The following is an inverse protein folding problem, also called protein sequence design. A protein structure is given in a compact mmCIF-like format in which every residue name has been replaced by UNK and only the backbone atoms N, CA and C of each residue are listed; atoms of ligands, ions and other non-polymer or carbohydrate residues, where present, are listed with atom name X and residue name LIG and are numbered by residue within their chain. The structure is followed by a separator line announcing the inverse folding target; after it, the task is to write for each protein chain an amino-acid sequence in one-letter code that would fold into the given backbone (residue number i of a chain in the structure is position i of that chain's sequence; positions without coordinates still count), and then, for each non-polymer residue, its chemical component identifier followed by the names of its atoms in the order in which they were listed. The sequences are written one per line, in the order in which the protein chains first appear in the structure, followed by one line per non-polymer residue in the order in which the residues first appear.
data_IF_741518056192
#
_entry.id   IF_741518056192
#
_cell.length_a   1.000
_cell.length_b   1.000
_cell.length_c   1.000
_cell.angle_alpha   90.00
_cell.angle_beta   90.00
_cell.angle_gamma   90.00
#
_symmetry.space_group_name_H-M   'P 1'
#
loop_
_entity.id
_entity.type
_entity.pdbx_description
1 polymer ?
#
# COMPACT_ATOMS: atom_id res chain seq x y z
N UNK A 1 28.92 61.55 32.90
CA UNK A 1 28.01 60.80 31.85
C UNK A 1 27.85 59.98 31.53
N UNK A 2 27.10 58.87 31.41
CA UNK A 2 26.54 57.24 30.84
C UNK A 2 26.00 57.65 29.31
N UNK A 3 26.87 57.56 28.45
CA UNK A 3 26.81 57.32 26.73
C UNK A 3 26.11 56.51 26.75
N UNK A 4 24.45 56.24 26.51
CA UNK A 4 24.00 55.21 25.73
C UNK A 4 24.12 55.03 24.52
N UNK A 5 24.67 53.96 23.50
CA UNK A 5 24.49 53.44 22.35
C UNK A 5 24.09 52.65 21.77
N UNK A 6 23.13 53.12 21.20
CA UNK A 6 21.85 52.66 20.64
C UNK A 6 22.54 51.36 19.42
N UNK A 7 22.53 50.28 19.59
CA UNK A 7 22.59 49.27 18.77
C UNK A 7 21.22 49.20 18.01
N UNK A 8 21.17 49.38 17.10
CA UNK A 8 20.02 48.13 16.40
C UNK A 8 20.37 47.62 16.18
N UNK A 9 20.20 46.27 16.38
CA UNK A 9 20.69 44.69 15.72
C UNK A 9 19.05 44.32 14.89
N UNK A 10 19.45 44.32 13.67
CA UNK A 10 18.65 44.34 12.66
C UNK A 10 18.91 42.97 12.31
N UNK A 11 17.71 42.03 12.71
CA UNK A 11 17.32 40.81 12.58
C UNK A 11 16.51 40.13 11.37
N UNK A 12 17.01 40.08 10.17
CA UNK A 12 16.37 39.51 9.18
C UNK A 12 15.55 38.28 9.51
N UNK A 13 14.33 38.67 10.15
CA UNK A 13 13.45 36.96 9.96
C UNK A 13 13.22 37.08 8.62
N UNK A 14 13.61 36.49 8.59
CA UNK A 14 13.22 35.64 6.70
C UNK A 14 11.29 34.72 7.32
N UNK A 15 10.52 35.91 6.80
CA UNK A 15 9.32 35.92 6.48
C UNK A 15 9.18 34.73 5.08
N UNK A 16 8.42 34.01 5.31
CA UNK A 16 8.24 32.92 4.31
C UNK A 16 7.12 33.53 3.47
N UNK A 17 7.43 33.67 1.97
CA UNK A 17 6.27 34.56 1.23
C UNK A 17 4.99 33.28 1.38
N UNK A 18 3.94 33.76 0.64
CA UNK A 18 2.46 32.79 0.41
C UNK A 18 2.85 31.91 -0.46
N UNK A 19 3.42 32.42 -1.63
CA UNK A 19 4.18 32.05 -2.79
C UNK A 19 5.13 31.32 -2.73
N UNK A 20 5.71 31.43 -1.79
CA UNK A 20 6.87 30.19 -1.87
C UNK A 20 6.10 29.21 -0.95
N UNK A 21 5.40 29.24 0.23
CA UNK A 21 4.94 28.53 0.84
C UNK A 21 3.88 27.32 0.13
N UNK A 22 2.98 27.86 -1.47
CA UNK A 22 2.70 27.37 -2.53
C UNK A 22 3.33 26.73 -3.28
N UNK A 23 4.74 26.80 -3.66
CA UNK A 23 5.44 26.11 -4.26
C UNK A 23 6.27 25.07 -3.93
N UNK A 24 6.41 24.91 -2.01
CA UNK A 24 6.75 23.87 -1.58
C UNK A 24 5.28 23.34 -1.19
N UNK A 25 4.48 23.39 -1.16
CA UNK A 25 3.07 22.85 -1.28
C UNK A 25 3.31 22.22 -2.76
N UNK A 26 2.83 22.50 -3.63
CA UNK A 26 3.22 21.54 -5.00
C UNK A 26 3.90 20.58 -5.27
N UNK A 27 4.95 21.20 -5.08
CA UNK A 27 6.41 19.95 -4.43
C UNK A 27 5.69 18.74 -4.30
N UNK A 28 5.65 18.88 -2.83
CA UNK A 28 5.16 18.08 -2.13
C UNK A 28 4.05 17.34 -2.39
N UNK A 29 3.12 17.49 -3.10
CA UNK A 29 1.54 16.83 -3.65
C UNK A 29 1.99 15.49 -4.37
N UNK A 30 1.14 14.39 -4.40
CA UNK A 30 1.10 13.29 -5.08
C UNK A 30 0.77 13.86 -6.54
N UNK A 31 0.79 13.09 -7.71
CA UNK A 31 0.23 13.25 -8.86
C UNK A 31 -1.30 13.55 -8.16
N UNK A 32 -2.21 12.81 -7.90
CA UNK A 32 -3.57 12.55 -7.95
C UNK A 32 -4.19 14.49 -6.88
N UNK A 33 -3.67 14.05 -5.85
CA UNK A 33 -3.78 15.23 -5.02
C UNK A 33 -3.31 16.77 -5.98
N UNK A 34 -2.16 16.67 -7.09
CA UNK A 34 -1.65 17.83 -8.11
C UNK A 34 -3.35 18.02 -8.52
N UNK A 35 -3.51 17.41 -9.44
CA UNK A 35 -4.73 17.64 -10.20
C UNK A 35 -6.18 17.69 -9.21
N UNK A 36 -6.25 17.53 -8.36
CA UNK A 36 -7.36 18.11 -7.59
C UNK A 36 -7.37 19.04 -7.25
N UNK A 37 -6.10 19.78 -6.32
CA UNK A 37 -5.82 21.03 -6.18
C UNK A 37 -5.76 22.22 -7.52
N UNK A 38 -5.63 21.78 -8.86
CA UNK A 38 -5.31 22.48 -9.70
C UNK A 38 -6.34 22.65 -10.42
N UNK A 39 -7.83 21.71 -9.91
CA UNK A 39 -8.96 21.68 -10.18
C UNK A 39 -10.00 22.79 -9.87
N UNK A 40 -9.43 22.26 -8.23
CA UNK A 40 -10.00 23.56 -7.40
C UNK A 40 -9.31 25.03 -7.53
N UNK A 41 -7.88 25.16 -7.82
CA UNK A 41 -7.89 26.33 -8.17
C UNK A 41 -8.07 26.95 -9.46
N UNK A 42 -8.38 26.33 -10.55
CA UNK A 42 -9.30 26.23 -11.88
C UNK A 42 -10.72 26.44 -11.46
N UNK A 43 -11.55 26.32 -10.70
CA UNK A 43 -13.12 26.80 -10.37
C UNK A 43 -12.61 28.37 -9.36
N UNK A 44 -11.79 28.74 -8.74
CA UNK A 44 -11.13 30.21 -8.45
C UNK A 44 -11.25 30.44 -9.00
N UNK A 45 -10.16 30.59 -10.08
CA UNK A 45 -9.56 31.68 -10.90
C UNK A 45 -10.40 31.59 -12.65
N UNK A 46 -11.02 32.05 -12.68
CA UNK A 46 -11.40 31.99 -14.19
C UNK A 46 -10.79 32.19 -15.31
N UNK A 47 -9.50 32.63 -15.16
CA UNK A 47 -8.47 33.05 -16.23
C UNK A 47 -7.89 31.44 -16.64
N UNK A 48 -7.70 30.67 -15.28
CA UNK A 48 -7.27 29.83 -15.74
C UNK A 48 -7.97 28.65 -16.71
N UNK A 49 -7.26 27.84 -17.42
CA UNK A 49 -7.80 26.55 -18.19
C UNK A 49 -7.14 25.34 -17.39
N UNK A 50 -7.78 24.56 -17.37
CA UNK A 50 -7.17 23.60 -17.13
C UNK A 50 -7.69 22.20 -18.16
N UNK A 51 -6.68 21.22 -19.15
CA UNK A 51 -7.04 20.53 -19.71
C UNK A 51 -6.62 19.11 -19.01
N UNK A 52 -7.27 18.26 -18.77
CA UNK A 52 -6.93 17.17 -18.44
C UNK A 52 -6.90 16.26 -19.51
N UNK A 53 -5.55 15.91 -20.32
CA UNK A 53 -5.58 14.88 -21.24
C UNK A 53 -5.43 13.73 -20.50
N UNK A 54 -6.56 12.87 -19.96
CA UNK A 54 -7.34 11.32 -20.18
C UNK A 54 -6.38 10.71 -21.59
N UNK A 55 -5.02 10.64 -21.47
CA UNK A 55 -4.47 10.02 -21.99
C UNK A 55 -4.68 8.17 -21.97
N UNK A 56 -5.57 7.74 -23.08
CA UNK A 56 -5.74 6.33 -23.57
C UNK A 56 -4.51 5.97 -23.78
N UNK A 57 -3.53 6.27 -23.87
CA UNK A 57 -2.39 5.57 -24.21
C UNK A 57 -1.36 4.20 -23.24
N UNK A 58 -1.87 4.77 -22.11
CA UNK A 58 -1.21 3.80 -21.06
C UNK A 58 -1.38 1.89 -20.69
N UNK A 59 -2.11 1.85 -21.96
CA UNK A 59 -2.36 0.06 -21.81
C UNK A 59 -2.54 -0.47 -23.30
N UNK A 60 -1.90 -0.25 -24.63
CA UNK A 60 -2.62 -0.91 -25.49
C UNK A 60 -1.68 -0.94 -26.78
N UNK A 61 -0.42 -1.52 -26.80
CA UNK A 61 0.43 -1.81 -28.09
C UNK A 61 -0.36 -1.76 -28.99
N UNK A 62 -0.46 -0.38 -29.76
CA UNK A 62 -1.24 -0.60 -31.11
C UNK A 62 -0.32 -1.50 -32.01
N UNK A 63 -1.07 -2.89 -32.37
CA UNK A 63 -0.73 -4.06 -33.26
C UNK A 63 -2.33 -4.17 -34.20
N UNK A 64 -1.87 -3.65 -35.86
CA UNK A 64 -3.11 -3.82 -36.36
C UNK A 64 -4.09 -2.58 -37.24
N UNK A 65 -3.10 -2.03 -38.48
CA UNK A 65 -3.50 -1.22 -39.30
C UNK A 65 -5.21 -1.93 -39.75
N UNK A 66 -6.54 -1.18 -39.09
CA UNK A 66 -8.00 -2.03 -39.43
C UNK A 66 -8.69 -0.67 -39.63
N UNK A 67 -8.53 -0.20 -40.84
CA UNK A 67 -9.98 0.99 -41.09
C UNK A 67 -11.58 0.59 -40.54
N UNK A 68 -12.16 0.49 -39.36
CA UNK A 68 -13.16 -0.23 -38.44
C UNK A 68 -13.36 1.22 -37.66
N UNK A 69 -14.61 1.56 -38.06
CA UNK A 69 -15.04 3.14 -37.34
C UNK A 69 -15.16 2.21 -35.82
N UNK A 70 -14.16 3.01 -34.71
CA UNK A 70 -14.53 2.76 -33.29
C UNK A 70 -15.95 3.03 -33.24
N UNK A 71 -17.03 2.39 -32.81
CA UNK A 71 -18.09 2.37 -31.87
C UNK A 71 -17.56 2.85 -30.75
N UNK A 72 -17.55 3.96 -30.28
CA UNK A 72 -17.94 3.99 -28.45
C UNK A 72 -18.19 3.33 -27.99
N UNK A 73 -17.21 2.98 -26.95
CA UNK A 73 -18.09 1.79 -26.09
C UNK A 73 -18.80 2.75 -25.13
N UNK A 74 -20.29 2.31 -24.98
CA UNK A 74 -21.15 2.70 -24.28
C UNK A 74 -20.89 3.19 -22.80
N UNK A 75 -21.29 4.30 -22.46
CA UNK A 75 -20.69 4.71 -21.08
C UNK A 75 -21.03 3.50 -19.95
N UNK A 76 -22.25 3.10 -20.55
CA UNK A 76 -22.49 2.20 -19.59
C UNK A 76 -21.36 0.73 -18.65
N UNK A 77 -20.73 0.50 -20.15
CA UNK A 77 -19.34 0.16 -19.44
C UNK A 77 -18.59 0.34 -18.54
N UNK A 78 -18.15 1.38 -18.25
CA UNK A 78 -17.36 2.35 -17.34
C UNK A 78 -17.71 2.82 -15.99
N UNK A 79 -19.41 2.13 -15.85
CA UNK A 79 -19.65 2.51 -14.85
C UNK A 79 -19.50 1.37 -13.99
N UNK A 80 -18.46 1.22 -13.14
CA UNK A 80 -17.94 0.01 -12.43
C UNK A 80 -19.42 -0.45 -11.76
N UNK A 81 -19.68 -1.40 -11.74
CA UNK A 81 -20.39 -2.34 -11.13
C UNK A 81 -20.07 -1.84 -10.02
N UNK A 82 -20.84 -1.36 -8.55
CA UNK A 82 -20.75 -0.91 -7.10
C UNK A 82 -20.68 -2.26 -6.91
N UNK A 83 -19.49 -2.60 -6.26
CA UNK A 83 -19.17 -4.06 -5.81
C UNK A 83 -19.95 -3.88 -4.00
N UNK A 84 -20.81 -5.15 -4.18
CA UNK A 84 -20.96 -5.37 -3.20
C UNK A 84 -20.18 -5.55 -1.92
N UNK A 85 -20.10 -4.81 -0.89
CA UNK A 85 -19.94 -4.71 0.42
C UNK A 85 -20.30 -6.56 1.40
N UNK A 86 -19.13 -6.84 1.99
CA UNK A 86 -19.73 -8.26 2.91
C UNK A 86 -20.88 -8.03 3.34
N UNK A 87 -21.39 -6.89 3.79
CA UNK A 87 -22.78 -6.91 4.66
C UNK A 87 -24.02 -7.07 3.53
N UNK A 88 -24.11 -6.49 2.29
CA UNK A 88 -24.82 -6.38 1.44
C UNK A 88 -24.81 -8.00 0.81
N UNK A 89 -23.70 -8.57 0.47
CA UNK A 89 -23.86 -10.19 -0.06
C UNK A 89 -24.18 -10.97 1.79
N UNK A 90 -24.01 -10.79 2.50
CA UNK A 90 -24.99 -11.69 3.69
C UNK A 90 -26.34 -10.96 4.00
N UNK A 91 -26.64 -9.72 3.99
CA UNK A 91 -28.08 -9.38 4.14
C UNK A 91 -28.98 -10.17 2.33
N UNK A 92 -28.35 -10.08 1.52
CA UNK A 92 -28.66 -10.91 0.07
C UNK A 92 -29.36 -12.18 0.82
N UNK A 93 -27.97 -13.29 1.13
CA UNK A 93 -28.15 -14.12 1.34
C UNK A 93 -29.56 -14.35 2.78
N UNK A 94 -29.39 -13.47 3.42
CA UNK A 94 -30.26 -13.60 4.43
C UNK A 94 -32.31 -13.35 4.14
N UNK A 95 -31.39 -12.63 3.09
CA UNK A 95 -33.31 -12.59 2.74
C UNK A 95 -33.59 -13.81 1.98
N UNK A 96 -33.23 -14.59 1.35
CA UNK A 96 -33.51 -15.57 0.68
C UNK A 96 -33.76 -16.58 1.53
N UNK A 97 -33.65 -16.48 3.15
CA UNK A 97 -34.19 -17.52 4.16
C UNK A 97 -35.57 -16.45 4.77
N UNK A 98 -36.36 -17.05 4.57
CA UNK A 98 -37.56 -17.34 5.58
C UNK A 98 -37.79 -16.77 6.83
N UNK A 99 -37.12 -15.54 7.20
CA UNK A 99 -36.97 -15.23 8.59
C UNK A 99 -38.18 -14.67 9.27
N UNK A 100 -37.78 -15.00 10.77
CA UNK A 100 -39.28 -13.85 11.38
C UNK A 100 -38.49 -12.74 11.81
N UNK A 101 -39.95 -11.01 11.29
CA UNK A 101 -39.11 -10.00 11.41
C UNK A 101 -37.67 -9.83 12.45
N UNK A 102 -37.97 -10.20 13.62
CA UNK A 102 -37.02 -9.87 14.82
C UNK A 102 -35.89 -10.38 14.31
N UNK A 103 -35.70 -11.95 14.65
CA UNK A 103 -35.02 -12.68 14.11
C UNK A 103 -33.89 -11.81 12.77
N UNK A 104 -34.81 -11.41 11.47
CA UNK A 104 -34.13 -10.87 10.60
C UNK A 104 -33.28 -9.66 11.39
N UNK A 105 -33.78 -9.03 11.27
CA UNK A 105 -33.21 -7.42 11.81
C UNK A 105 -32.09 -7.71 13.00
N UNK A 106 -32.10 -8.86 13.73
CA UNK A 106 -31.01 -9.30 15.17
C UNK A 106 -29.91 -9.81 13.57
N UNK A 107 -30.06 -10.52 12.65
CA UNK A 107 -29.38 -11.46 11.97
C UNK A 107 -28.29 -10.25 11.18
N UNK A 108 -29.15 -8.55 10.95
CA UNK A 108 -28.79 -8.05 10.01
C UNK A 108 -27.44 -6.99 10.74
N UNK A 109 -28.48 -6.80 11.88
CA UNK A 109 -27.49 -5.91 13.12
C UNK A 109 -26.11 -6.67 13.10
N UNK A 110 -25.95 -8.21 13.67
CA UNK A 110 -24.99 -8.88 13.37
C UNK A 110 -24.27 -8.71 12.20
N UNK A 111 -24.47 -9.12 11.00
CA UNK A 111 -23.92 -8.73 10.09
C UNK A 111 -22.98 -8.02 9.43
N UNK A 112 -23.35 -6.19 9.88
CA UNK A 112 -23.03 -5.08 10.13
C UNK A 112 -21.91 -4.81 11.23
N UNK A 113 -21.91 -5.59 12.22
CA UNK A 113 -20.76 -5.95 13.32
C UNK A 113 -20.01 -6.49 13.58
N UNK A 114 -19.72 -7.46 11.91
CA UNK A 114 -18.46 -7.91 11.87
C UNK A 114 -17.49 -7.78 10.96
N UNK A 115 -16.17 -7.88 11.70
CA UNK A 115 -14.81 -7.41 10.88
C UNK A 115 -14.36 -7.98 9.95
N UNK A 116 -13.55 -6.95 9.31
CA UNK A 116 -13.16 -7.72 8.09
C UNK A 116 -12.70 -9.13 7.34
N UNK A 117 -12.62 -10.14 8.96
CA UNK A 117 -12.17 -11.43 8.63
C UNK A 117 -13.63 -12.48 8.71
N UNK A 118 -14.85 -11.66 8.95
CA UNK A 118 -15.72 -12.50 9.13
C UNK A 118 -16.34 -12.82 10.78
N UNK A 119 -15.33 -12.50 11.79
CA UNK A 119 -15.90 -12.82 12.84
C UNK A 119 -16.81 -11.54 13.75
N UNK A 120 -16.90 -11.86 14.88
CA UNK A 120 -18.02 -10.91 15.74
C UNK A 120 -17.06 -10.60 16.86
N UNK A 121 -16.82 -9.32 17.00
CA UNK A 121 -15.95 -9.15 18.28
C UNK A 121 -16.86 -8.60 19.17
N UNK A 122 -18.22 -8.26 19.37
CA UNK A 122 -19.85 -7.74 20.26
C UNK A 122 -19.84 -8.90 20.91
N UNK A 123 -20.22 -9.14 22.19
CA UNK A 123 -20.92 -9.72 23.12
C UNK A 123 -22.17 -9.66 22.76
N UNK A 124 -22.93 -10.65 22.59
CA UNK A 124 -24.08 -11.20 22.71
C UNK A 124 -25.82 -10.66 23.18
N UNK A 125 -24.77 -10.22 24.60
CA UNK A 125 -25.74 -9.21 25.27
C UNK A 125 -25.64 -7.76 25.57
N UNK A 126 -24.45 -7.64 25.04
CA UNK A 126 -24.36 -5.55 24.26
C UNK A 126 -25.88 -5.56 23.38
N UNK A 127 -25.56 -6.75 22.11
CA UNK A 127 -26.54 -7.01 20.96
C UNK A 127 -28.07 -6.68 21.40
N UNK A 128 -28.38 -7.71 22.45
CA UNK A 128 -29.62 -8.09 22.51
C UNK A 128 -30.16 -6.31 23.48
N UNK A 129 -29.45 -5.90 24.22
CA UNK A 129 -29.25 -4.64 24.66
C UNK A 129 -29.40 -3.31 23.69
N UNK A 130 -29.01 -3.30 22.94
CA UNK A 130 -28.97 -2.46 21.79
C UNK A 130 -30.11 -2.30 21.01
N UNK A 131 -30.30 -3.85 20.83
CA UNK A 131 -31.94 -3.80 20.02
C UNK A 131 -33.01 -4.14 20.79
N UNK A 132 -32.99 -3.98 22.07
CA UNK A 132 -34.35 -4.36 23.10
C UNK A 132 -34.74 -5.91 22.83
N UNK A 133 -34.19 -6.73 22.46
CA UNK A 133 -34.74 -7.60 22.59
C UNK A 133 -33.93 -9.25 22.88
N UNK A 134 -35.02 -10.35 23.65
CA UNK A 134 -34.27 -11.17 24.17
C UNK A 134 -33.12 -12.10 23.31
N UNK A 135 -31.78 -12.39 24.51
CA UNK A 135 -30.70 -12.51 24.19
C UNK A 135 -31.02 -14.28 23.04
N UNK A 136 -32.06 -14.86 23.77
CA UNK A 136 -32.19 -15.71 23.07
C UNK A 136 -32.81 -15.61 21.44
N UNK A 137 -33.11 -14.64 20.99
CA UNK A 137 -33.59 -14.00 19.27
C UNK A 137 -32.34 -13.82 18.85
N UNK A 138 -31.20 -13.19 19.55
CA UNK A 138 -30.08 -13.06 19.14
C UNK A 138 -29.09 -14.34 18.62
N UNK A 139 -29.18 -15.20 19.53
CA UNK A 139 -28.68 -16.38 19.35
C UNK A 139 -29.00 -17.15 18.60
N UNK A 140 -30.43 -17.40 18.28
CA UNK A 140 -31.29 -17.79 16.45
C UNK A 140 -30.40 -16.71 15.75
N UNK A 141 -30.50 -15.80 15.63
CA UNK A 141 -30.03 -14.79 14.50
C UNK A 141 -28.51 -15.09 14.19
N UNK A 142 -27.86 -15.66 15.31
CA UNK A 142 -26.24 -15.90 15.27
C UNK A 142 -26.27 -17.44 14.20
N UNK A 143 -27.20 -17.84 15.06
CA UNK A 143 -26.68 -19.56 14.15
C UNK A 143 -27.59 -19.67 12.77
N UNK A 144 -28.58 -18.43 12.21
CA UNK A 144 -29.21 -18.63 11.08
C UNK A 144 -28.00 -17.60 10.28
N UNK A 145 -27.37 -16.83 10.71
CA UNK A 145 -25.60 -16.17 10.62
C UNK A 145 -25.09 -16.99 9.72
N UNK A 146 -24.55 -18.10 10.76
CA UNK A 146 -23.69 -18.74 11.14
C UNK A 146 -24.14 -19.95 9.77
N UNK A 147 -24.73 -20.18 9.12
CA UNK A 147 -25.51 -20.86 8.49
C UNK A 147 -25.28 -20.07 6.78
N UNK A 148 -24.75 -19.03 6.79
CA UNK A 148 -24.61 -18.80 5.21
C UNK A 148 -23.34 -19.14 4.68
N UNK A 149 -23.13 -18.69 3.47
CA UNK A 149 -21.63 -18.80 2.95
C UNK A 149 -21.54 -17.58 2.65
N UNK A 150 -19.80 -17.96 3.42
CA UNK A 150 -18.98 -19.08 3.37
C UNK A 150 -18.68 -19.24 4.61
N UNK A 151 -18.60 -20.88 4.75
CA UNK A 151 -18.75 -21.56 5.89
C UNK A 151 -17.59 -20.79 7.29
N UNK A 152 -18.45 -20.74 8.46
CA UNK A 152 -17.59 -20.28 9.71
C UNK A 152 -17.45 -18.41 9.71
N UNK A 153 -18.80 -17.75 8.72
CA UNK A 153 -18.91 -16.53 9.31
C UNK A 153 -19.87 -16.50 10.38
N UNK A 154 -19.72 -15.31 11.45
CA UNK A 154 -20.37 -14.78 12.67
C UNK A 154 -19.65 -15.70 13.84
N UNK A 155 -18.26 -16.03 13.46
CA UNK A 155 -17.14 -16.91 14.62
C UNK A 155 -16.71 -16.18 15.76
N UNK A 156 -16.70 -15.86 16.78
CA UNK A 156 -16.29 -15.47 18.00
C UNK A 156 -14.93 -15.78 17.65
N UNK A 157 -14.27 -16.61 17.49
CA UNK A 157 -13.34 -17.48 17.78
C UNK A 157 -12.39 -18.41 16.51
N UNK A 158 -11.15 -17.95 16.56
CA UNK A 158 -10.46 -19.09 15.55
C UNK A 158 -11.14 -20.50 15.63
N UNK A 159 -11.19 -20.96 16.82
CA UNK A 159 -11.87 -22.56 17.34
C UNK A 159 -13.51 -22.67 16.74
N UNK A 160 -14.19 -21.58 16.64
CA UNK A 160 -15.30 -21.89 16.73
C UNK A 160 -15.75 -21.70 14.93
N UNK A 161 -14.83 -20.87 14.16
CA UNK A 161 -14.37 -21.04 13.03
C UNK A 161 -14.19 -22.31 12.55
N UNK A 162 -13.14 -23.03 12.72
CA UNK A 162 -12.79 -24.15 12.66
C UNK A 162 -13.65 -25.11 12.58
N UNK A 163 -14.26 -25.59 13.30
CA UNK A 163 -15.53 -25.93 13.81
C UNK A 163 -16.64 -25.98 13.38
N UNK A 164 -16.80 -24.94 12.26
CA UNK A 164 -18.01 -24.79 11.65
C UNK A 164 -17.79 -25.54 10.32
N UNK A 165 -16.63 -24.81 9.70
CA UNK A 165 -16.40 -25.47 8.50
C UNK A 165 -15.92 -27.26 8.56
N UNK A 166 -15.38 -27.52 9.66
CA UNK A 166 -15.32 -29.08 9.48
C UNK A 166 -16.77 -30.00 9.97
N UNK A 167 -17.20 -29.14 10.41
CA UNK A 167 -18.94 -29.62 10.71
C UNK A 167 -19.80 -29.69 9.33
N UNK A 168 -19.52 -28.63 8.47
CA UNK A 168 -20.30 -28.31 7.00
C UNK A 168 -19.42 -29.08 6.25
N UNK A 169 -18.22 -29.53 6.50
CA UNK A 169 -17.57 -29.88 5.43
C UNK A 169 -18.24 -31.72 5.24
N UNK A 170 -18.46 -32.48 4.19
CA UNK A 170 -18.83 -33.79 3.88
C UNK A 170 -17.50 -34.55 4.06
N UNK A 171 -16.34 -33.90 3.19
CA UNK A 171 -14.89 -34.83 3.33
C UNK A 171 -13.87 -34.20 4.50
N UNK A 172 -14.37 -34.10 5.55
CA UNK A 172 -14.00 -33.94 6.99
C UNK A 172 -13.16 -35.37 7.16
N UNK A 173 -12.00 -34.76 7.46
CA UNK A 173 -10.97 -35.72 8.32
C UNK A 173 -11.37 -36.47 9.96
N UNK A 174 -11.53 -37.98 10.03
CA UNK A 174 -11.59 -38.54 11.30
C UNK A 174 -10.64 -37.49 12.72
N UNK A 175 -11.13 -37.40 13.58
CA UNK A 175 -10.36 -36.53 14.97
C UNK A 175 -10.13 -35.15 14.46
N UNK A 176 -10.26 -34.42 13.41
CA UNK A 176 -10.21 -33.27 13.45
C UNK A 176 -10.88 -32.09 13.77
N UNK A 177 -12.01 -32.75 13.97
CA UNK A 177 -12.84 -31.55 15.23
C UNK A 177 -12.33 -31.68 16.59
N UNK A 178 -12.28 -32.77 16.87
CA UNK A 178 -11.40 -33.05 18.50
C UNK A 178 -9.62 -31.85 18.92
N UNK A 179 -9.51 -31.90 17.64
CA UNK A 179 -7.81 -31.58 17.93
C UNK A 179 -8.71 -29.75 17.43
N UNK A 180 -9.09 -29.82 16.57
CA UNK A 180 -9.63 -27.96 16.82
C UNK A 180 -10.37 -27.48 17.92
N UNK A 181 -10.85 -28.71 18.11
CA UNK A 181 -11.78 -28.26 19.60
C UNK A 181 -11.03 -28.00 21.19
N UNK A 182 -9.92 -29.17 21.37
CA UNK A 182 -9.04 -28.89 22.49
C UNK A 182 -7.66 -29.27 22.29
N UNK A 183 -7.09 -29.26 21.37
CA UNK A 183 -5.67 -29.08 21.03
C UNK A 183 -5.09 -28.42 19.72
N UNK A 184 -5.98 -26.96 19.48
CA UNK A 184 -5.66 -26.11 18.66
C UNK A 184 -4.25 -25.43 19.10
N UNK A 185 -4.13 -24.94 20.29
CA UNK A 185 -2.39 -24.57 20.81
C UNK A 185 -1.38 -25.28 20.15
N UNK A 186 -1.84 -26.57 20.90
CA UNK A 186 -0.71 -28.19 20.43
C UNK A 186 -0.54 -28.36 19.16
N UNK A 187 -1.61 -28.21 18.32
CA UNK A 187 -1.27 -28.02 16.93
C UNK A 187 -0.16 -27.38 16.37
N UNK A 188 -0.80 -26.04 16.63
CA UNK A 188 0.21 -24.64 15.96
C UNK A 188 1.44 -25.04 16.83
N UNK A 189 2.15 -25.31 18.02
CA UNK A 189 3.32 -25.78 18.55
C UNK A 189 3.90 -26.80 17.58
N UNK A 190 3.19 -26.96 16.64
CA UNK A 190 4.10 -28.86 16.24
C UNK A 190 4.02 -30.17 17.27
N UNK A 191 2.93 -30.34 18.29
CA UNK A 191 3.24 -31.00 19.23
C UNK A 191 2.85 -32.31 18.81
N UNK A 192 2.63 -33.31 17.33
CA UNK A 192 2.13 -34.10 17.03
C UNK A 192 2.08 -35.22 18.33
N UNK A 193 3.18 -35.53 18.99
CA UNK A 193 3.24 -36.80 19.73
C UNK A 193 2.24 -36.53 20.78
N UNK A 194 1.79 -35.62 21.20
CA UNK A 194 0.99 -35.04 22.64
C UNK A 194 -0.64 -35.31 21.95
N UNK A 195 -0.67 -35.26 21.00
CA UNK A 195 -2.14 -34.90 20.57
C UNK A 195 -2.23 -36.45 20.29
N UNK A 196 -0.94 -36.98 19.39
CA UNK A 196 -1.34 -38.43 19.09
C UNK A 196 -1.92 -39.24 20.41
N UNK A 197 -0.91 -38.97 21.85
CA UNK A 197 -1.37 -39.66 22.86
C UNK A 197 -2.28 -39.05 23.17
N UNK A 198 -2.76 -38.16 23.29
CA UNK A 198 -3.96 -37.62 24.06
C UNK A 198 -5.28 -38.15 23.25
N UNK A 199 -5.23 -38.59 21.90
CA UNK A 199 -6.54 -38.98 21.57
C UNK A 199 -6.47 -40.07 20.74
N UNK A 200 -4.54 -41.21 21.30
CA UNK A 200 -4.63 -42.19 21.71
C UNK A 200 -4.89 -43.33 20.07
N UNK A 201 -4.58 -42.25 19.10
CA UNK A 201 -4.63 -42.01 17.54
C UNK A 201 -3.06 -42.53 17.13
N UNK A 202 -3.28 -43.37 16.29
CA UNK A 202 -1.54 -43.02 14.98
C UNK A 202 -0.65 -41.73 14.38
N UNK A 203 0.05 -41.51 14.99
CA UNK A 203 0.51 -40.55 14.39
C UNK A 203 0.35 -39.68 12.91
N UNK A 204 0.11 -40.60 12.08
CA UNK A 204 0.13 -40.51 10.78
C UNK A 204 -1.76 -39.57 10.60
N UNK A 205 -2.58 -40.38 11.28
CA UNK A 205 -3.48 -39.97 11.35
C UNK A 205 -3.92 -38.75 11.98
N UNK A 206 -3.14 -37.97 13.12
CA UNK A 206 -2.73 -36.98 13.98
C UNK A 206 -2.28 -35.97 12.41
N UNK A 207 -1.32 -36.17 12.13
CA UNK A 207 -0.91 -35.48 10.60
C UNK A 207 -1.46 -35.30 9.79
N UNK A 208 -2.98 -36.32 9.10
CA UNK A 208 -3.48 -36.08 8.06
C UNK A 208 -4.57 -35.33 9.38
N UNK A 209 -4.93 -35.26 9.95
CA UNK A 209 -5.91 -34.33 10.42
C UNK A 209 -5.43 -32.83 10.67
N UNK A 210 -4.28 -32.92 10.63
CA UNK A 210 -3.80 -31.12 10.69
C UNK A 210 -3.51 -30.58 9.08
N UNK A 211 -3.14 -31.54 8.61
CA UNK A 211 -3.00 -31.07 7.22
C UNK A 211 -4.21 -30.74 6.42
N UNK A 212 -5.09 -31.61 7.13
CA UNK A 212 -6.57 -30.68 6.72
C UNK A 212 -7.07 -29.52 7.13
N UNK A 213 -7.07 -29.62 9.01
CA UNK A 213 -6.99 -28.44 9.12
C UNK A 213 -6.38 -27.17 9.12
N UNK A 214 -5.06 -27.26 7.89
CA UNK A 214 -4.43 -26.16 7.44
C UNK A 214 -4.74 -25.83 6.11
N UNK A 215 -5.38 -26.59 5.71
CA UNK A 215 -6.72 -26.02 4.34
C UNK A 215 -7.87 -25.41 4.44
N UNK A 216 -8.57 -25.43 5.27
CA UNK A 216 -9.39 -24.43 5.70
C UNK A 216 -9.38 -22.97 6.28
N UNK A 217 -9.98 -22.35 5.93
CA UNK A 217 -10.21 -20.61 5.62
C UNK A 217 -10.31 -20.27 7.00
N UNK A 218 -9.25 -19.66 7.86
CA UNK A 218 -9.22 -18.84 8.75
C UNK A 218 -9.71 -17.22 8.88
N UNK A 219 -10.15 -16.77 7.77
CA UNK A 219 -10.43 -15.73 7.50
C UNK A 219 -11.73 -15.50 6.35
N UNK A 220 -12.78 -16.47 6.65
CA UNK A 220 -13.91 -16.54 5.61
C UNK A 220 -14.31 -15.30 5.11
N UNK A 221 -14.20 -14.13 5.70
CA UNK A 221 -14.65 -12.49 5.74
C UNK A 221 -13.94 -12.24 4.65
N UNK A 222 -12.76 -12.54 4.18
CA UNK A 222 -11.90 -11.72 3.14
C UNK A 222 -12.34 -13.17 1.94
N UNK A 223 -13.51 -13.90 1.81
CA UNK A 223 -14.08 -14.39 0.48
C UNK A 223 -14.91 -13.39 -0.10
N UNK A 224 -15.48 -12.74 1.20
CA UNK A 224 -16.95 -11.84 0.51
C UNK A 224 -16.54 -10.67 0.63
N UNK A 225 -15.56 -9.83 0.94
CA UNK A 225 -15.12 -8.80 1.05
C UNK A 225 -14.47 -8.09 -0.22
N UNK A 226 -15.12 -6.77 -1.51
CA UNK A 226 -14.79 -6.31 -2.53
C UNK A 226 -13.46 -6.30 -1.97
N UNK A 227 -12.39 -6.72 -2.54
CA UNK A 227 -11.07 -6.76 -2.39
C UNK A 227 -10.66 -5.54 -3.93
N UNK A 228 -11.06 -4.22 -3.60
CA UNK A 228 -10.54 -3.23 -4.75
C UNK A 228 -9.18 -3.11 -4.80
N UNK A 229 -8.00 -3.57 -5.30
CA UNK A 229 -6.86 -3.48 -5.26
C UNK A 229 -6.52 -2.25 -6.11
N UNK A 230 -5.86 -1.27 -4.73
CA UNK A 230 -5.33 0.12 -4.85
C UNK A 230 -4.49 0.14 -6.08
N UNK A 231 -4.43 0.53 -6.88
CA UNK A 231 -3.96 0.70 -8.46
C UNK A 231 -2.87 2.23 -7.81
N UNK A 232 -1.67 1.52 -7.80
CA UNK A 232 -0.64 2.96 -7.76
C UNK A 232 -0.19 3.42 -8.83
N UNK A 233 -0.68 4.30 -9.32
CA UNK A 233 -0.34 5.18 -10.50
C UNK A 233 0.94 5.64 -10.80
N UNK A 234 2.36 5.31 -11.82
CA UNK A 234 3.53 5.74 -10.98
C UNK A 234 3.84 7.37 -11.75
N UNK A 235 4.81 8.13 -11.10
CA UNK A 235 4.78 9.36 -11.35
C UNK A 235 5.81 9.93 -11.95
N UNK A 236 6.60 8.69 -12.41
CA UNK A 236 8.03 8.40 -13.19
C UNK A 236 7.86 7.09 -13.80
N UNK A 237 8.18 6.76 -15.26
CA UNK A 237 8.72 5.65 -15.88
C UNK A 237 10.15 5.84 -16.12
N UNK A 238 10.88 4.94 -15.91
CA UNK A 238 12.03 4.59 -16.42
C UNK A 238 12.05 3.55 -17.15
N UNK A 239 12.77 3.78 -18.28
CA UNK A 239 13.08 2.86 -19.60
C UNK A 239 14.89 2.91 -20.33
N UNK A 240 14.83 1.44 -20.02
CA UNK A 240 15.70 0.92 -20.64
C UNK A 240 16.34 1.05 -21.75
N UNK A 241 17.14 1.55 -22.68
CA UNK A 241 18.05 1.76 -23.66
C UNK A 241 19.16 1.07 -23.92
N UNK A 242 19.71 0.57 -25.13
CA UNK A 242 20.86 -0.03 -24.86
C UNK A 242 22.11 -0.36 -24.05
N UNK A 243 22.19 1.00 -23.86
CA UNK A 243 23.39 1.47 -22.68
C UNK A 243 22.73 2.71 -21.95
N UNK A 244 21.58 3.07 -21.88
CA UNK A 244 21.40 3.97 -21.17
C UNK A 244 20.04 3.85 -20.76
N UNK A 245 19.45 4.93 -19.58
CA UNK A 245 18.45 4.75 -19.01
C UNK A 245 17.77 6.45 -19.55
N UNK A 246 16.37 6.17 -19.70
CA UNK A 246 15.70 7.70 -19.83
C UNK A 246 14.63 7.46 -18.80
N UNK A 247 14.71 8.40 -17.92
CA UNK A 247 13.40 9.04 -17.09
C UNK A 247 12.17 9.93 -17.25
N UNK A 248 11.36 9.04 -17.86
CA UNK A 248 10.20 10.58 -18.11
C UNK A 248 9.13 10.67 -16.73
N UNK A 249 8.37 11.53 -17.06
CA UNK A 249 7.40 11.83 -16.17
C UNK A 249 5.78 11.06 -16.50
N UNK A 250 5.36 10.62 -15.97
CA UNK A 250 3.79 9.88 -16.48
C UNK A 250 3.04 11.19 -16.51
N UNK A 251 1.88 10.72 -17.61
CA UNK A 251 1.14 12.28 -17.95
C UNK A 251 0.35 12.96 -17.03
N UNK A 252 -0.18 12.08 -16.27
CA UNK A 252 -1.02 12.57 -14.79
C UNK A 252 -0.21 13.77 -13.80
N UNK A 253 1.24 13.43 -13.63
CA UNK A 253 2.50 14.00 -13.41
C UNK A 253 2.89 15.61 -14.13
N UNK A 254 2.60 15.48 -15.22
CA UNK A 254 2.63 16.72 -16.11
C UNK A 254 1.11 17.35 -16.83
N UNK A 255 0.44 18.26 -15.92
CA UNK A 255 -0.92 18.83 -16.15
C UNK A 255 -0.77 19.83 -17.26
N UNK A 256 -1.33 19.85 -18.12
CA UNK A 256 -1.23 21.35 -19.17
C UNK A 256 -1.95 22.12 -18.78
N UNK A 257 -1.86 23.54 -17.90
CA UNK A 257 -2.42 24.32 -17.66
C UNK A 257 -1.94 25.45 -18.64
N UNK A 258 -3.36 26.25 -18.70
CA UNK A 258 -3.27 27.27 -20.07
C UNK A 258 -3.80 28.54 -19.74
N UNK A 259 -3.91 29.77 -20.38
CA UNK A 259 -4.47 30.76 -19.73
C UNK A 259 -5.77 30.61 -20.99
N UNK A 260 -6.55 31.52 -20.92
CA UNK A 260 -8.11 31.49 -21.53
C UNK A 260 -7.86 32.66 -22.18
N UNK A 261 -7.89 32.36 -23.71
CA UNK A 261 -7.41 33.22 -24.71
C UNK A 261 -8.68 34.54 -24.67
N UNK A 262 -9.71 34.37 -24.59
CA UNK A 262 -10.62 34.67 -24.17
C UNK A 262 -10.57 36.31 -22.92
N UNK A 263 -10.28 35.88 -22.16
CA UNK A 263 -10.14 36.53 -20.96
C UNK A 263 -8.85 37.19 -20.94
N UNK A 264 -7.68 37.17 -22.41
CA UNK A 264 -6.59 37.83 -22.46
C UNK A 264 -7.02 38.96 -23.66
N UNK A 265 -7.78 38.77 -24.25
CA UNK A 265 -8.58 39.66 -25.38
C UNK A 265 -9.21 40.66 -24.55
N UNK A 266 -9.84 40.43 -23.79
CA UNK A 266 -11.00 41.39 -23.07
C UNK A 266 -9.76 41.88 -21.70
N UNK A 267 -8.70 41.82 -21.37
CA UNK A 267 -8.10 42.32 -20.65
C UNK A 267 -7.73 43.78 -21.54
N UNK A 268 -7.19 43.16 -23.11
CA UNK A 268 -6.47 44.17 -23.80
C UNK A 268 -7.80 45.03 -24.34
N UNK A 269 -9.18 44.76 -24.38
CA UNK A 269 -10.37 45.36 -24.90
C UNK A 269 -10.81 46.94 -23.54
N UNK A 270 -10.56 47.35 -22.87
CA UNK A 270 -10.85 48.26 -22.02
C UNK A 270 -12.15 47.53 -21.11
N UNK A 271 -11.75 47.94 -20.03
CA UNK A 271 -12.44 47.36 -18.98
C UNK A 271 -12.50 48.64 -17.72
N UNK A 272 -13.69 48.77 -17.21
CA UNK A 272 -13.32 49.65 -16.03
C UNK A 272 -12.51 49.51 -14.68
N UNK A 273 -12.14 50.18 -14.16
CA UNK A 273 -10.60 50.46 -13.55
C UNK A 273 -10.77 49.41 -12.06
N UNK A 274 -12.02 48.66 -11.58
CA UNK A 274 -11.87 47.70 -10.54
C UNK A 274 -11.93 46.66 -11.10
N UNK A 275 -12.22 46.25 -12.68
CA UNK A 275 -12.52 44.98 -13.32
C UNK A 275 -11.39 44.49 -13.49
N UNK A 276 -10.79 45.28 -13.91
CA UNK A 276 -8.82 45.15 -14.43
C UNK A 276 -8.48 44.92 -13.61
N UNK A 277 -8.31 45.37 -12.28
CA UNK A 277 -7.42 45.64 -11.09
C UNK A 277 -7.62 43.65 -10.54
N UNK A 278 -9.11 43.28 -10.53
CA UNK A 278 -9.21 41.54 -10.47
C UNK A 278 -8.96 40.70 -11.34
N UNK A 279 -8.82 41.03 -12.78
CA UNK A 279 -8.17 40.19 -13.78
C UNK A 279 -7.38 40.28 -13.44
N UNK A 280 -5.97 41.37 -13.48
CA UNK A 280 -4.73 41.45 -13.74
C UNK A 280 -3.91 40.40 -12.44
N UNK A 281 -4.85 40.66 -11.15
CA UNK A 281 -4.66 39.70 -10.24
C UNK A 281 -4.51 38.04 -10.39
N UNK A 282 -5.96 38.05 -11.05
CA UNK A 282 -6.02 36.54 -11.57
C UNK A 282 -5.39 35.99 -12.40
N UNK A 283 -4.53 36.59 -13.15
CA UNK A 283 -3.31 36.67 -14.81
C UNK A 283 -2.35 36.37 -13.43
N UNK A 284 -2.02 37.24 -12.73
CA UNK A 284 -0.70 37.20 -11.70
C UNK A 284 -0.40 35.52 -10.73
N UNK A 285 -1.85 35.24 -10.85
CA UNK A 285 -1.92 34.20 -9.91
C UNK A 285 -1.74 32.97 -10.46
N UNK A 286 -2.41 33.06 -11.93
CA UNK A 286 -2.16 31.82 -13.12
C UNK A 286 -1.24 32.03 -13.37
N UNK A 287 -0.16 32.40 -13.73
CA UNK A 287 1.02 32.87 -14.13
C UNK A 287 1.87 31.91 -13.06
N UNK A 288 1.91 32.36 -11.93
CA UNK A 288 2.74 31.86 -10.88
C UNK A 288 2.71 30.18 -10.48
N UNK A 289 0.97 30.20 -10.82
CA UNK A 289 0.75 28.59 -10.57
C UNK A 289 1.40 28.05 -11.59
N UNK A 290 0.90 28.28 -12.88
CA UNK A 290 1.99 27.23 -13.98
C UNK A 290 3.60 27.68 -13.99
N UNK A 291 4.52 28.62 -13.22
CA UNK A 291 5.87 28.86 -12.65
C UNK A 291 6.04 27.37 -11.81
N UNK A 292 4.82 27.35 -11.00
CA UNK A 292 5.45 26.44 -9.66
C UNK A 292 5.32 25.00 -10.05
N UNK A 293 4.22 24.74 -11.31
CA UNK A 293 4.08 23.23 -11.70
C UNK A 293 5.24 22.84 -12.48
N UNK A 294 5.74 23.58 -13.50
CA UNK A 294 7.00 23.99 -14.55
C UNK A 294 8.43 23.43 -13.51
N UNK A 295 8.34 24.57 -12.30
CA UNK A 295 9.18 23.89 -11.29
C UNK A 295 9.84 23.03 -10.44
N UNK A 296 8.14 22.36 -10.34
CA UNK A 296 8.24 20.94 -10.06
C UNK A 296 8.64 19.60 -10.97
N UNK A 297 7.85 20.27 -12.09
CA UNK A 297 7.87 18.84 -13.08
C UNK A 297 9.46 18.75 -13.27
N UNK A 298 10.62 20.12 -13.42
CA UNK A 298 12.18 20.09 -13.44
C UNK A 298 12.69 19.65 -12.34
N UNK A 299 12.36 19.91 -11.09
CA UNK A 299 12.99 19.49 -10.04
C UNK A 299 12.81 18.02 -9.66
N UNK A 300 11.46 17.17 -10.16
CA UNK A 300 11.11 15.87 -9.92
C UNK A 300 12.23 15.46 -11.06
N UNK A 301 12.28 15.59 -12.21
CA UNK A 301 13.09 15.22 -13.23
C UNK A 301 14.83 15.19 -12.75
N UNK A 302 15.69 16.22 -12.50
CA UNK A 302 16.65 16.32 -11.65
C UNK A 302 16.82 15.23 -10.79
N UNK A 303 16.15 15.52 -9.86
CA UNK A 303 16.01 14.05 -8.60
C UNK A 303 15.78 12.81 -9.32
N UNK A 304 14.72 12.45 -10.28
CA UNK A 304 15.07 11.24 -10.57
C UNK A 304 15.82 11.09 -11.48
N UNK A 305 16.28 11.76 -12.19
CA UNK A 305 17.79 11.67 -13.37
C UNK A 305 19.14 11.22 -12.14
N UNK A 306 19.32 11.77 -11.00
CA UNK A 306 20.75 11.64 -10.04
C UNK A 306 20.36 10.62 -9.35
N UNK A 307 19.06 10.04 -9.08
CA UNK A 307 18.40 8.81 -8.05
C UNK A 307 18.78 7.89 -9.22
N UNK A 308 18.47 7.58 -10.23
CA UNK A 308 18.81 6.54 -11.27
C UNK A 308 19.92 6.47 -11.73
N UNK A 309 21.20 7.86 -11.70
CA UNK A 309 22.14 7.56 -12.23
C UNK A 309 23.14 6.75 -10.74
N UNK A 310 22.66 7.26 -9.33
CA UNK A 310 23.38 6.19 -8.28
C UNK A 310 22.78 4.81 -8.42
N UNK A 311 21.56 4.79 -8.65
CA UNK A 311 21.47 3.21 -8.76
C UNK A 311 21.05 2.00 -10.03
N UNK A 312 22.20 2.58 -11.07
CA UNK A 312 22.56 2.06 -12.52
C UNK A 312 22.50 0.37 -12.23
N UNK A 313 22.99 -0.05 -11.04
CA UNK A 313 23.17 -1.46 -10.42
C UNK A 313 21.83 -2.11 -10.25
N UNK A 314 20.85 -1.60 -9.33
CA UNK A 314 19.48 -1.98 -9.38
C UNK A 314 18.69 -1.92 -10.94
N UNK A 315 18.64 -1.18 -11.89
CA UNK A 315 18.30 -1.21 -13.17
C UNK A 315 18.69 -2.42 -13.81
N UNK A 316 19.92 -2.94 -13.33
CA UNK A 316 20.57 -4.01 -14.23
C UNK A 316 20.43 -5.02 -13.80
N UNK A 317 20.63 -5.40 -12.02
CA UNK A 317 20.26 -6.62 -11.49
C UNK A 317 19.38 -6.81 -10.65
N UNK A 318 18.49 -5.82 -10.69
CA UNK A 318 17.12 -5.43 -9.86
C UNK A 318 17.39 -5.69 -8.31
N UNK A 319 16.79 -6.16 -6.92
CA UNK A 319 16.79 -5.87 -6.10
C UNK A 319 18.25 -5.83 -5.30
N UNK A 320 19.05 -6.76 -6.01
CA UNK A 320 20.21 -7.63 -5.86
C UNK A 320 21.06 -6.36 -5.99
N UNK A 321 20.81 -5.26 -6.81
CA UNK A 321 22.16 -4.46 -7.50
C UNK A 321 21.51 -2.83 -6.51
N UNK A 322 21.07 -2.85 -5.68
CA UNK A 322 20.33 -1.81 -4.86
C UNK A 322 21.92 -1.09 -3.98
N UNK A 323 22.09 0.30 -4.11
CA UNK A 323 23.39 0.98 -3.71
C UNK A 323 22.62 1.37 -2.24
N UNK A 324 23.44 1.58 -1.47
CA UNK A 324 23.11 2.62 -0.28
C UNK A 324 23.28 3.91 -1.22
N UNK A 325 21.89 4.87 -0.62
CA UNK A 325 21.75 6.20 -1.05
C UNK A 325 21.35 7.44 0.10
N UNK A 326 21.91 8.53 0.55
CA UNK A 326 21.28 9.20 1.23
C UNK A 326 20.53 10.46 0.73
N UNK A 327 19.85 11.29 1.56
CA UNK A 327 19.60 12.90 0.60
C UNK A 327 20.72 13.60 0.76
N UNK A 328 21.26 13.66 1.46
CA UNK A 328 22.89 14.30 1.37
C UNK A 328 23.22 14.06 0.30
N UNK A 329 23.72 13.01 -0.10
CA UNK A 329 24.22 12.89 -1.41
C UNK A 329 23.45 13.14 -2.62
N UNK A 330 22.40 12.90 -2.61
CA UNK A 330 21.45 13.59 -3.71
C UNK A 330 21.54 15.22 -4.15
N UNK A 331 21.31 15.78 -2.93
CA UNK A 331 21.27 17.51 -2.52
C UNK A 331 22.76 18.16 -2.83
N UNK A 332 23.98 17.18 -2.56
CA UNK A 332 25.17 17.52 -3.11
C UNK A 332 24.99 17.63 -3.72
N UNK A 333 24.76 16.79 -5.19
CA UNK A 333 24.83 16.41 -6.66
C UNK A 333 24.09 17.35 -6.77
N UNK A 334 22.76 17.94 -6.84
CA UNK A 334 22.17 18.61 -7.34
C UNK A 334 22.34 20.07 -7.19
N UNK A 335 22.96 20.39 -6.06
CA UNK A 335 23.06 21.38 -5.54
C UNK A 335 21.66 22.47 -5.07
N UNK A 336 20.59 21.15 -4.40
CA UNK A 336 19.60 21.72 -3.65
C UNK A 336 19.60 21.64 -2.29
N UNK A 337 18.58 22.12 -1.19
CA UNK A 337 19.00 21.60 0.48
C UNK A 337 18.10 19.86 0.23
N UNK A 338 18.14 19.00 1.26
CA UNK A 338 17.49 18.37 1.68
C UNK A 338 16.74 18.19 1.31
N UNK A 339 15.84 19.33 2.20
CA UNK A 339 14.43 19.13 2.37
C UNK A 339 13.59 19.12 0.72
N UNK A 340 14.15 19.77 -0.32
CA UNK A 340 13.24 19.81 -1.40
C UNK A 340 13.93 18.49 -1.77
N UNK A 341 14.80 17.76 -1.52
CA UNK A 341 15.05 16.17 -2.26
C UNK A 341 13.81 15.64 -1.61
N UNK A 342 13.81 15.80 0.08
CA UNK A 342 12.79 14.85 0.82
C UNK A 342 11.30 15.05 0.13
N UNK A 343 11.04 16.44 -0.06
CA UNK A 343 9.60 16.88 -0.46
C UNK A 343 9.44 16.06 -1.79
N UNK A 344 10.32 16.10 -2.98
CA UNK A 344 10.40 15.74 -4.39
C UNK A 344 9.87 14.05 -4.29
N UNK A 345 10.53 13.03 -3.10
CA UNK A 345 10.26 11.87 -3.66
C UNK A 345 9.24 11.73 -2.58
N UNK A 346 8.71 12.18 -1.92
CA UNK A 346 7.58 11.78 -0.75
C UNK A 346 6.50 11.68 -1.69
N UNK A 347 5.51 10.55 -1.23
CA UNK A 347 4.60 9.81 -2.16
C UNK A 347 4.59 9.66 -3.24
N UNK A 348 5.75 9.55 -4.45
CA UNK A 348 5.78 9.34 -5.59
C UNK A 348 6.53 8.34 -5.49
N UNK A 349 5.71 7.12 -7.25
CA UNK A 349 6.34 6.29 -7.23
C UNK A 349 7.31 6.02 -8.33
N UNK A 350 8.04 5.35 -8.94
CA UNK A 350 8.67 5.18 -9.84
C UNK A 350 8.09 3.62 -10.64
N UNK A 351 8.04 3.59 -11.79
CA UNK A 351 7.85 2.26 -12.62
C UNK A 351 9.07 2.21 -13.16
N UNK A 352 9.55 1.12 -12.71
CA UNK A 352 11.09 0.52 -13.52
C UNK A 352 11.22 -0.12 -14.14
N UNK A 353 11.96 -1.31 -14.83
CA UNK A 353 11.70 -2.79 -15.16
C UNK A 353 12.06 -4.01 -14.39
N UNK A 354 11.92 -3.13 -13.38
CA UNK A 354 11.61 -4.31 -12.09
C UNK A 354 10.30 -4.68 -11.46
N UNK A 355 9.43 -3.35 -11.53
CA UNK A 355 8.26 -3.27 -11.04
C UNK A 355 8.21 -2.00 -10.80
N UNK A 356 6.65 -1.55 -9.90
CA UNK A 356 6.52 -0.32 -9.34
C UNK A 356 7.14 -0.01 -7.92
N UNK A 357 8.00 0.81 -7.89
CA UNK A 357 8.70 1.36 -6.33
C UNK A 357 8.42 2.83 -6.34
N UNK A 358 8.01 3.05 -4.87
CA UNK A 358 8.02 3.82 -4.09
C UNK A 358 9.72 4.72 -4.24
N UNK A 359 10.10 6.47 -4.68
CA UNK A 359 11.20 6.70 -4.54
C UNK A 359 12.10 6.29 -3.43
N UNK A 360 11.17 6.73 -2.23
CA UNK A 360 11.78 6.60 -1.21
C UNK A 360 12.45 5.06 -1.00
N UNK A 361 12.10 4.33 -1.49
CA UNK A 361 12.53 3.02 -1.36
C UNK A 361 14.07 2.92 -1.90
N UNK A 362 14.75 3.75 -2.55
CA UNK A 362 15.84 3.49 -2.93
C UNK A 362 16.61 4.42 -1.47
N UNK A 363 15.88 5.47 -1.41
CA UNK A 363 17.21 5.87 0.25
C UNK A 363 17.45 4.51 1.23
N UNK A 364 17.77 3.74 1.36
CA UNK A 364 18.20 2.77 1.99
C UNK A 364 19.64 3.05 2.92
N UNK A 365 20.07 3.16 4.00
CA UNK A 365 20.75 3.15 4.94
C UNK A 365 21.74 2.17 4.60
N UNK A 366 23.18 2.53 4.41
CA UNK A 366 24.49 1.62 4.39
C UNK A 366 25.00 0.76 5.34
N UNK A 367 25.23 -0.38 5.03
CA UNK A 367 25.39 -1.53 6.07
C UNK A 367 27.30 -1.83 5.96
N UNK A 368 28.23 -1.75 6.38
CA UNK A 368 29.84 -1.61 6.12
C UNK A 368 30.04 -3.19 5.74
N UNK A 369 30.83 -2.77 4.59
CA UNK A 369 31.15 -3.75 3.65
C UNK A 369 33.24 -3.95 4.00
N UNK A 370 33.39 -5.64 4.47
CA UNK A 370 34.99 -5.39 4.79
C UNK A 370 35.77 -4.64 3.81
N UNK A 371 35.38 -4.25 2.23
CA UNK A 371 36.16 -3.82 1.08
C UNK A 371 36.01 -2.54 1.73
N UNK A 372 35.74 -1.83 2.39
CA UNK A 372 35.68 0.01 2.39
C UNK A 372 34.43 0.12 1.69
N UNK A 373 33.53 -0.37 1.38
CA UNK A 373 32.04 -0.09 0.49
C UNK A 373 31.32 0.17 1.32
N UNK A 374 30.01 0.03 1.15
CA UNK A 374 28.76 0.03 2.05
C UNK A 374 27.39 -1.13 0.91
N UNK A 375 27.20 -1.72 1.73
CA UNK A 375 25.99 -2.42 1.15
C UNK A 375 24.91 -1.82 1.30
N UNK A 376 23.86 -2.10 0.80
CA UNK A 376 22.09 -1.64 1.15
C UNK A 376 21.66 -2.42 2.02
N UNK A 377 21.06 -2.02 3.26
CA UNK A 377 20.36 -3.16 4.44
C UNK A 377 19.07 -3.85 3.41
N UNK A 378 18.78 -3.01 2.45
CA UNK A 378 17.56 -3.96 1.68
C UNK A 378 18.37 -5.06 0.57
N UNK A 379 19.38 -4.75 0.18
CA UNK A 379 20.06 -6.16 -0.18
C UNK A 379 20.03 -6.98 0.45
N UNK A 380 20.95 -6.71 1.70
CA UNK A 380 21.17 -7.35 2.91
C UNK A 380 20.10 -9.02 3.12
N UNK A 381 18.93 -7.69 3.27
CA UNK A 381 17.35 -8.83 3.71
C UNK A 381 17.41 -9.26 2.32
N UNK A 382 17.11 -9.13 1.19
CA UNK A 382 16.81 -9.69 -0.27
C UNK A 382 17.42 -11.04 0.36
N UNK A 383 19.41 -10.82 0.33
CA UNK A 383 19.98 -11.57 0.25
C UNK A 383 19.98 -13.18 1.81
N UNK A 384 19.32 -12.49 2.77
CA UNK A 384 19.22 -13.64 4.14
C UNK A 384 17.59 -14.03 3.44
N UNK A 385 16.58 -13.79 2.86
CA UNK A 385 15.59 -14.15 2.33
C UNK A 385 15.97 -15.60 1.44
N UNK A 386 17.22 -15.30 0.58
CA UNK A 386 17.41 -15.96 -0.59
C UNK A 386 17.81 -17.04 0.46
N UNK A 387 18.78 -16.66 0.79
CA UNK A 387 19.58 -18.04 2.15
C UNK A 387 18.63 -19.06 2.63
N UNK A 388 17.61 -18.25 3.03
CA UNK A 388 16.32 -18.76 4.10
C UNK A 388 15.90 -19.37 2.99
N UNK A 389 15.29 -18.86 1.75
CA UNK A 389 14.73 -19.84 0.48
C UNK A 389 15.28 -21.42 -0.01
N UNK A 390 16.66 -21.46 0.26
CA UNK A 390 17.35 -22.23 -0.28
C UNK A 390 18.09 -23.19 0.93
N UNK A 391 17.70 -22.48 2.01
CA UNK A 391 18.04 -23.56 2.91
C UNK A 391 17.80 -25.14 3.07
N UNK A 392 18.07 -26.18 3.78
CA UNK A 392 17.51 -27.50 4.48
C UNK A 392 16.48 -26.97 5.51
N UNK A 393 15.13 -27.37 5.03
CA UNK A 393 14.15 -27.81 6.00
C UNK A 393 14.51 -28.51 7.35
N UNK A 394 15.18 -29.64 6.76
CA UNK A 394 15.68 -30.57 8.02
C UNK A 394 17.02 -29.89 8.89
N UNK A 395 17.46 -28.90 8.48
CA UNK A 395 18.68 -28.26 9.30
C UNK A 395 18.86 -27.02 8.63
N UNK A 396 17.71 -26.28 9.09
CA UNK A 396 17.97 -24.61 8.76
C UNK A 396 19.04 -23.91 9.58
N UNK A 397 19.56 -23.19 8.72
CA UNK A 397 20.62 -22.03 8.96
C UNK A 397 20.25 -21.29 10.40
N UNK A 398 21.38 -21.29 11.42
CA UNK A 398 21.19 -20.53 12.57
C UNK A 398 21.76 -18.93 12.32
N UNK A 399 21.13 -18.06 12.89
CA UNK A 399 21.28 -16.56 12.76
C UNK A 399 23.32 -16.18 12.57
N UNK A 400 23.74 -17.28 13.35
CA UNK A 400 25.20 -17.26 12.91
C UNK A 400 25.34 -17.73 12.05
N UNK A 401 25.32 -19.10 11.56
CA UNK A 401 25.80 -19.25 9.81
C UNK A 401 25.55 -18.46 8.93
N UNK A 402 24.25 -17.48 9.48
CA UNK A 402 24.09 -16.41 8.01
C UNK A 402 24.97 -15.62 8.02
N UNK A 403 25.48 -15.13 9.39
CA UNK A 403 26.48 -13.79 9.47
C UNK A 403 27.47 -14.36 8.81
N UNK A 404 28.22 -15.31 8.85
CA UNK A 404 29.44 -16.15 8.85
C UNK A 404 29.00 -16.26 7.72
N UNK A 405 27.80 -16.53 6.80
CA UNK A 405 28.13 -16.69 5.16
C UNK A 405 27.76 -15.42 4.61
N UNK A 406 26.90 -14.63 5.24
CA UNK A 406 27.44 -12.83 4.55
C UNK A 406 28.80 -12.28 5.01
N UNK A 407 29.49 -12.73 5.88
CA UNK A 407 31.02 -12.28 6.22
C UNK A 407 31.90 -12.93 4.81
N UNK A 408 31.81 -14.18 4.08
CA UNK A 408 32.13 -14.93 3.15
C UNK A 408 32.02 -13.84 2.07
N UNK A 409 30.77 -13.08 1.98
CA UNK A 409 30.29 -12.34 0.41
C UNK A 409 31.05 -10.98 1.18
N UNK A 410 31.61 -10.47 1.69
CA UNK A 410 32.38 -9.68 2.05
C UNK A 410 31.32 -8.58 3.00
N UNK A 411 29.69 -9.12 3.48
CA UNK A 411 29.39 -8.10 4.28
C UNK A 411 29.48 -8.15 5.33
N UNK A 412 30.05 -7.23 6.44
CA UNK A 412 30.00 -7.17 8.07
C UNK A 412 28.61 -7.20 8.77
N UNK A 413 28.44 -8.04 8.84
CA UNK A 413 27.47 -8.37 9.82
C UNK A 413 27.29 -9.07 11.83
N UNK A 414 26.67 -7.93 12.45
CA UNK A 414 26.30 -9.08 13.85
C UNK A 414 25.43 -9.75 14.23
N UNK A 415 25.31 -11.03 14.53
CA UNK A 415 24.58 -12.14 14.39
C UNK A 415 22.92 -11.51 15.09
N UNK A 416 23.44 -10.18 16.05
CA UNK A 416 22.49 -9.26 16.89
C UNK A 416 21.51 -8.58 15.02
N UNK A 417 22.13 -8.43 14.41
CA UNK A 417 21.23 -7.46 13.13
C UNK A 417 21.25 -8.77 12.29
N UNK A 418 21.44 -9.90 11.77
CA UNK A 418 20.95 -10.94 11.49
C UNK A 418 19.35 -11.14 11.95
N UNK A 419 19.38 -11.40 13.05
CA UNK A 419 18.67 -11.41 13.89
C UNK A 419 17.14 -10.47 13.93
N UNK A 420 17.18 -9.25 14.10
CA UNK A 420 16.54 -8.20 13.62
C UNK A 420 15.98 -8.33 12.18
N UNK A 421 17.59 -8.45 10.73
CA UNK A 421 16.54 -8.29 9.69
C UNK A 421 15.82 -9.33 9.50
N UNK A 422 15.95 -10.48 10.30
CA UNK A 422 15.14 -11.66 9.87
C UNK A 422 13.69 -11.37 10.61
N UNK A 423 13.22 -11.34 11.13
CA UNK A 423 12.22 -10.47 12.51
C UNK A 423 11.40 -9.32 11.28
N UNK A 424 12.34 -8.15 11.17
CA UNK A 424 11.50 -7.47 10.24
C UNK A 424 11.07 -8.07 8.80
N UNK A 425 11.91 -9.65 8.68
CA UNK A 425 10.94 -10.16 7.42
C UNK A 425 9.93 -10.86 7.80
N UNK A 426 9.22 -11.22 9.05
CA UNK A 426 8.48 -12.00 9.79
C UNK A 426 8.68 -13.48 9.32
N UNK A 427 10.39 -13.88 8.94
CA UNK A 427 10.72 -15.30 9.16
C UNK A 427 11.24 -15.86 10.72
N UNK A 428 10.50 -17.03 10.99
CA UNK A 428 11.00 -17.62 12.20
C UNK A 428 12.54 -17.94 12.51
N UNK A 429 12.79 -17.99 14.01
CA UNK A 429 13.82 -18.57 14.30
C UNK A 429 14.13 -20.21 13.69
N UNK A 430 15.35 -20.19 13.62
CA UNK A 430 15.93 -21.55 13.39
C UNK A 430 15.22 -22.62 13.67
N UNK A 431 15.14 -23.00 15.33
CA UNK A 431 13.99 -24.12 15.95
C UNK A 431 12.83 -23.89 14.97
N UNK A 432 12.16 -22.76 14.63
CA UNK A 432 10.47 -22.58 14.33
C UNK A 432 10.89 -22.73 12.90
N UNK A 433 11.93 -22.82 12.50
CA UNK A 433 11.83 -23.12 10.80
C UNK A 433 11.80 -24.56 10.65
N UNK A 434 12.64 -25.18 11.61
CA UNK A 434 13.13 -26.71 11.91
C UNK A 434 11.83 -27.91 11.19
N UNK A 435 11.90 -28.61 9.88
CA UNK A 435 10.72 -29.37 9.63
C UNK A 435 10.43 -30.47 11.19
N UNK A 436 9.58 -30.41 11.63
CA UNK A 436 9.38 -31.60 12.63
C UNK A 436 8.37 -32.55 12.27
N UNK A 437 8.18 -32.45 10.89
CA UNK A 437 7.21 -33.56 10.54
C UNK A 437 8.03 -34.17 9.21
#
# INVERSE_FOLDING_TARGET
MLGYQLAQDQRLKLAITPELKQSIHILSLSADELLQYLQEQATENPVLEFEFSRSREAFGKKTGTGKGGAMMPDPLWYAAAKQDTMEEKLLSQLRLLSLPSDVFKAAAYLAGNLNENGYLDVPLTEIAGNLKVAETVVGLALEKLQSLEPAGIGCRDLRECLILQIVRDPQSVPYAFEIADKYLSDAAGGNLGRIASALRIPKEQAVRALQYIRTLNPRPGLALAAFEPQYVVPDMIVERHADSFSVTLHAMSRPKLSISEEYRKWAETRSSAAAFSYVKDCFRSAEWLMRCVEMRKTTLLKVANAMMEEQKAFLDEGIKGIRPMTLSTISGKLDMHESTVSRAIRGKYALTPHGVFPLKYFFAAGVATSNGGSASSRMVKARIKEMIASEDKHRPLSDQNIADALFSEGIRLSRRAVTKYREELNIASSPGRKNKI
#
